data_IF_852434593417
#
_entry.id   IF_852434593417
#
_cell.length_a   1.000
_cell.length_b   1.000
_cell.length_c   1.000
_cell.angle_alpha   90.00
_cell.angle_beta   90.00
_cell.angle_gamma   90.00
#
_symmetry.space_group_name_H-M   'P 1'
#
loop_
_entity.id
_entity.type
_entity.pdbx_description
1 polymer ?
#
# COMPACT_ATOMS: atom_id res chain seq x y z
N UNK A 1 23.44 -0.23 -14.55
CA UNK A 1 23.78 0.96 -13.40
C UNK A 1 23.46 0.57 -12.23
N UNK A 2 24.54 0.78 -10.99
CA UNK A 2 24.02 -0.15 -10.20
C UNK A 2 23.29 1.18 -8.64
N UNK A 3 23.79 2.91 -9.00
CA UNK A 3 23.66 3.77 -8.06
C UNK A 3 22.38 4.48 -8.92
N UNK A 4 21.32 4.67 -7.81
CA UNK A 4 20.26 6.20 -8.18
C UNK A 4 20.24 6.75 -7.57
N UNK A 5 20.47 8.35 -7.92
CA UNK A 5 20.07 9.37 -6.94
C UNK A 5 19.14 10.52 -7.46
N UNK A 6 18.13 10.45 -6.52
CA UNK A 6 17.25 11.17 -6.68
C UNK A 6 16.74 11.67 -5.22
N UNK A 7 17.95 12.16 -4.37
CA UNK A 7 18.22 12.99 -3.34
C UNK A 7 17.45 14.79 -2.89
N UNK A 8 16.90 14.64 -2.68
CA UNK A 8 16.94 16.07 -2.35
C UNK A 8 16.16 16.74 -4.04
N UNK A 9 15.49 16.58 -3.82
CA UNK A 9 14.17 16.32 -5.04
C UNK A 9 12.60 16.34 -4.41
N UNK A 10 11.51 16.63 -4.93
CA UNK A 10 10.20 17.38 -4.47
C UNK A 10 9.30 15.92 -4.87
N UNK A 11 9.95 14.76 -4.35
CA UNK A 11 8.99 13.51 -4.79
C UNK A 11 8.16 13.37 -3.46
N UNK A 12 6.92 13.03 -3.73
CA UNK A 12 6.19 12.73 -2.52
C UNK A 12 5.30 11.05 -2.22
N UNK A 13 5.93 10.53 -3.75
CA UNK A 13 5.68 8.50 -3.49
C UNK A 13 7.03 8.48 -4.22
N UNK A 14 6.88 6.99 -4.65
CA UNK A 14 7.96 6.07 -5.47
C UNK A 14 6.73 4.58 -5.82
N UNK A 15 7.03 4.19 -6.67
CA UNK A 15 6.01 3.03 -7.35
C UNK A 15 7.55 1.94 -7.82
N UNK A 16 6.69 0.50 -7.46
CA UNK A 16 7.99 -0.34 -8.12
C UNK A 16 8.44 -0.13 -9.72
N UNK A 17 7.33 0.03 -10.34
CA UNK A 17 7.33 -0.24 -11.52
C UNK A 17 8.73 0.74 -12.26
N UNK A 18 9.31 2.20 -11.68
CA UNK A 18 9.76 3.03 -12.21
C UNK A 18 11.55 2.23 -11.99
N UNK A 19 11.58 0.88 -11.70
CA UNK A 19 12.95 0.31 -11.15
C UNK A 19 12.69 -1.01 -12.11
N UNK A 20 12.06 -1.43 -12.50
CA UNK A 20 11.65 -2.73 -13.38
C UNK A 20 12.86 -2.51 -14.62
N UNK A 21 13.18 -1.86 -15.23
CA UNK A 21 14.37 -1.12 -15.77
C UNK A 21 14.93 -1.15 -15.54
N UNK A 22 15.69 -0.82 -14.25
CA UNK A 22 16.71 -0.81 -13.78
C UNK A 22 17.45 -2.38 -12.82
N UNK A 23 17.87 -3.90 -13.54
CA UNK A 23 17.87 -4.55 -12.95
C UNK A 23 18.87 -5.01 -12.03
N UNK A 24 20.09 -4.19 -12.21
CA UNK A 24 21.41 -3.80 -11.57
C UNK A 24 21.48 -2.55 -10.05
N UNK A 25 20.15 -2.28 -10.17
CA UNK A 25 20.28 -1.19 -9.01
C UNK A 25 20.45 -2.20 -7.41
N UNK A 26 21.27 -1.30 -7.19
CA UNK A 26 21.51 -1.66 -5.77
C UNK A 26 21.17 -0.46 -4.95
N UNK A 27 21.76 0.15 -4.99
CA UNK A 27 21.33 1.76 -4.11
C UNK A 27 21.04 3.32 -4.69
N UNK A 28 20.08 3.29 -3.44
CA UNK A 28 19.10 4.03 -3.85
C UNK A 28 19.23 5.43 -3.13
N UNK A 29 19.40 6.43 -3.49
CA UNK A 29 19.60 8.20 -2.67
C UNK A 29 18.06 8.32 -2.84
N UNK A 30 17.27 8.48 -1.39
CA UNK A 30 16.15 9.23 -2.07
C UNK A 30 15.60 10.18 -0.75
N UNK A 31 16.93 10.30 0.31
CA UNK A 31 16.87 11.38 1.37
C UNK A 31 16.75 12.63 0.80
N UNK A 32 15.97 13.09 1.82
CA UNK A 32 15.54 15.06 1.46
C UNK A 32 14.22 14.90 0.73
N UNK A 33 13.43 14.04 0.38
CA UNK A 33 12.35 14.00 -0.28
C UNK A 33 11.07 14.15 0.64
N UNK A 34 9.61 14.84 0.58
CA UNK A 34 8.53 14.83 1.44
C UNK A 34 7.77 13.78 1.42
N UNK A 35 8.23 12.86 1.35
CA UNK A 35 7.00 11.42 1.28
C UNK A 35 5.91 11.34 1.88
N UNK A 36 4.66 11.60 1.44
CA UNK A 36 3.49 11.14 1.93
C UNK A 36 3.48 9.34 1.94
N UNK A 37 3.59 9.17 3.56
CA UNK A 37 3.12 7.38 3.95
C UNK A 37 1.60 6.92 3.72
N UNK A 38 1.38 7.36 2.08
CA UNK A 38 0.41 6.62 2.35
C UNK A 38 0.03 4.97 1.72
N UNK A 39 -1.03 4.21 1.48
CA UNK A 39 -0.89 2.88 1.05
C UNK A 39 -0.23 2.96 -0.32
N UNK A 40 0.17 3.90 -1.07
CA UNK A 40 0.40 3.95 -2.62
C UNK A 40 2.41 4.30 -2.62
N UNK A 41 2.57 3.92 -1.32
CA UNK A 41 3.90 3.55 -0.98
C UNK A 41 4.35 2.47 -0.54
N UNK A 42 3.22 1.43 -0.51
CA UNK A 42 3.30 0.08 -0.12
C UNK A 42 4.46 -0.18 -0.90
N UNK A 43 3.52 -0.54 -2.43
CA UNK A 43 4.78 -1.22 -3.28
C UNK A 43 5.89 -1.07 -3.38
N UNK A 44 6.67 0.07 -3.18
CA UNK A 44 7.38 0.51 -2.96
C UNK A 44 8.58 0.10 -2.05
N UNK A 45 8.33 -0.29 -0.70
CA UNK A 45 8.31 -0.99 0.48
C UNK A 45 8.29 -1.90 0.14
N UNK A 46 7.81 -2.64 -0.23
CA UNK A 46 7.96 -4.26 -0.54
C UNK A 46 8.87 -4.58 -1.47
N UNK A 47 8.96 -3.65 -2.43
CA UNK A 47 10.26 -3.96 -3.21
C UNK A 47 11.65 -3.83 -3.02
N UNK A 48 11.74 -2.88 -1.82
CA UNK A 48 12.75 -2.47 -1.66
C UNK A 48 13.39 -3.75 -0.86
N UNK A 49 12.44 -4.00 -0.03
CA UNK A 49 12.95 -5.35 0.94
C UNK A 49 13.11 -6.18 0.14
N UNK A 50 12.16 -6.54 -0.94
CA UNK A 50 11.78 -7.69 -1.46
C UNK A 50 13.41 -8.13 -2.58
N UNK A 51 13.79 -7.07 -2.79
CA UNK A 51 15.46 -7.12 -3.90
C UNK A 51 16.07 -6.72 -2.91
N UNK A 52 16.28 -6.55 -1.63
CA UNK A 52 16.94 -6.34 -1.06
C UNK A 52 18.26 -4.62 -0.76
N UNK A 53 17.67 -3.61 -1.60
CA UNK A 53 17.75 -2.82 -2.55
C UNK A 53 18.51 -1.84 -0.56
N UNK A 54 19.48 -1.58 -0.95
CA UNK A 54 20.17 -0.01 0.01
C UNK A 54 19.41 1.12 0.44
N UNK A 55 18.30 1.39 0.53
CA UNK A 55 18.09 2.58 1.01
C UNK A 55 19.21 3.31 1.95
N UNK A 56 19.97 4.53 1.26
CA UNK A 56 20.86 4.95 2.06
C UNK A 56 22.35 4.82 2.37
N UNK A 57 23.04 5.59 1.22
CA UNK A 57 24.38 5.47 1.56
C UNK A 57 24.79 6.54 2.05
N UNK A 58 23.92 7.59 2.32
CA UNK A 58 24.50 9.21 2.65
C UNK A 58 23.72 8.88 4.22
N UNK A 59 24.02 8.33 5.22
CA UNK A 59 24.32 8.72 6.42
C UNK A 59 22.69 8.82 7.14
N UNK A 60 21.70 8.60 6.87
CA UNK A 60 19.95 9.16 6.72
C UNK A 60 19.39 8.55 6.09
N UNK A 61 17.99 7.34 7.16
CA UNK A 61 17.38 6.85 5.96
C UNK A 61 15.93 8.06 5.58
N UNK A 62 15.23 7.53 4.60
CA UNK A 62 14.39 8.04 4.55
C UNK A 62 13.05 8.57 5.31
N UNK A 63 12.14 9.22 5.62
CA UNK A 63 11.06 9.69 6.81
C UNK A 63 10.17 9.84 5.80
N UNK A 64 9.13 9.69 6.75
CA UNK A 64 7.63 10.57 6.01
C UNK A 64 7.97 11.69 6.57
N UNK A 65 7.18 12.89 5.64
CA UNK A 65 6.53 14.21 5.42
C UNK A 65 5.13 14.18 6.59
N UNK A 66 4.48 13.21 5.34
CA UNK A 66 3.01 13.61 5.61
C UNK A 66 2.48 11.68 5.73
N UNK A 67 1.25 11.57 6.04
CA UNK A 67 0.55 11.87 7.56
C UNK A 67 1.25 12.53 8.32
N UNK A 68 0.38 13.73 9.32
CA UNK A 68 1.45 14.51 10.15
C UNK A 68 1.25 13.39 11.59
N UNK A 69 0.87 12.36 11.69
CA UNK A 69 1.30 11.45 12.66
C UNK A 69 1.79 10.62 12.29
N UNK A 70 2.53 10.07 11.18
CA UNK A 70 4.13 9.39 10.80
C UNK A 70 5.63 10.62 10.24
N UNK A 71 5.24 11.93 10.92
CA UNK A 71 5.92 12.66 10.10
C UNK A 71 7.00 12.29 11.38
N UNK A 72 8.44 12.27 10.51
CA UNK A 72 9.76 11.68 10.92
C UNK A 72 10.14 10.17 11.18
N UNK A 73 9.22 9.55 11.02
CA UNK A 73 9.20 7.91 10.98
C UNK A 73 9.89 7.43 9.82
N UNK A 74 10.99 6.61 9.88
CA UNK A 74 11.22 6.05 8.72
C UNK A 74 10.44 5.25 7.29
N UNK A 75 10.28 5.25 6.30
CA UNK A 75 9.52 4.56 5.34
C UNK A 75 9.55 3.33 5.76
N UNK A 76 10.24 2.44 5.91
CA UNK A 76 10.58 1.42 6.08
C UNK A 76 10.38 0.94 7.42
N UNK A 77 10.12 1.82 9.15
CA UNK A 77 9.50 1.08 9.81
C UNK A 77 8.17 1.44 10.08
N UNK A 78 7.12 1.78 9.11
CA UNK A 78 6.13 2.41 9.07
C UNK A 78 5.37 0.95 8.93
N UNK A 79 3.99 0.48 8.98
CA UNK A 79 3.21 -0.41 8.89
C UNK A 79 1.88 0.17 7.97
N UNK A 80 1.93 -1.25 7.22
CA UNK A 80 0.90 -0.95 6.14
C UNK A 80 -0.59 0.01 6.63
N UNK A 81 -1.03 -1.08 7.98
CA UNK A 81 -1.86 -0.40 8.01
C UNK A 81 -2.29 1.07 8.33
N UNK A 82 -1.14 1.57 8.92
CA UNK A 82 -0.58 2.90 9.81
C UNK A 82 -0.45 3.72 8.46
N UNK A 83 -0.05 3.25 7.28
CA UNK A 83 0.09 3.47 5.45
C UNK A 83 -1.46 3.91 5.28
N UNK A 84 -2.07 3.39 5.82
CA UNK A 84 -3.90 3.09 5.78
C UNK A 84 -4.36 2.04 4.37
N UNK A 85 -3.35 1.12 4.54
CA UNK A 85 -4.36 0.54 3.25
C UNK A 85 -4.99 -0.73 3.80
N UNK A 86 -5.73 -1.40 3.20
CA UNK A 86 -7.32 -2.24 3.44
C UNK A 86 -6.20 -3.52 3.09
N UNK A 87 -6.74 -4.49 3.96
CA UNK A 87 -6.49 -6.01 3.85
C UNK A 87 -7.46 -6.89 2.65
N UNK A 88 -7.85 -5.91 1.77
CA UNK A 88 -8.14 -6.24 0.79
C UNK A 88 -7.08 -6.84 -0.23
N UNK A 89 -6.88 -8.23 -0.21
CA UNK A 89 -6.15 -9.21 -1.17
C UNK A 89 -7.66 -9.11 -2.23
N UNK A 90 -7.55 -7.98 -3.15
CA UNK A 90 -8.43 -8.22 -4.52
C UNK A 90 -7.66 -9.39 -5.07
N UNK A 91 -8.07 -10.43 -4.86
CA UNK A 91 -7.90 -11.51 -5.95
C UNK A 91 -9.26 -11.54 -6.49
N UNK A 92 -9.10 -9.91 -7.21
CA UNK A 92 -10.11 -9.85 -8.54
C UNK A 92 -9.41 -10.72 -9.88
N UNK A 93 -9.78 -11.97 -9.65
CA UNK A 93 -9.38 -12.43 -11.24
C UNK A 93 -10.21 -11.83 -11.81
N UNK A 94 -9.50 -10.65 -13.10
CA UNK A 94 -9.74 -10.20 -13.99
C UNK A 94 -10.51 -10.79 -14.69
N UNK A 95 -11.68 -11.63 -14.39
CA UNK A 95 -12.42 -12.04 -15.68
C UNK A 95 -13.12 -10.47 -16.56
N UNK A 96 -12.72 -10.81 -17.53
CA UNK A 96 -13.46 -9.84 -18.17
C UNK A 96 -15.02 -9.98 -17.82
N UNK A 97 -15.80 -8.62 -17.67
CA UNK A 97 -17.02 -9.26 -18.38
C UNK A 97 -17.09 -8.35 -19.70
N UNK A 98 -17.19 -9.59 -20.33
CA UNK A 98 -17.85 -9.91 -21.26
C UNK A 98 -19.56 -9.75 -21.12
N UNK A 99 -20.34 -8.86 -21.45
CA UNK A 99 -21.86 -8.87 -22.07
C UNK A 99 -22.58 -9.88 -21.88
N UNK A 100 -23.83 -10.00 -21.63
CA UNK A 100 -25.05 -10.64 -21.23
C UNK A 100 -24.75 -12.28 -21.12
N UNK A 101 -25.31 -12.27 -19.56
CA UNK A 101 -26.37 -13.51 -19.59
C UNK A 101 -27.48 -12.40 -18.41
N UNK A 102 -28.41 -12.49 -19.22
CA UNK A 102 -29.90 -12.56 -18.54
C UNK A 102 -30.41 -13.72 -18.33
N UNK A 103 -30.41 -13.82 -16.65
CA UNK A 103 -31.35 -15.18 -16.12
C UNK A 103 -31.89 -14.62 -14.05
N UNK A 104 -32.95 -14.06 -14.21
CA UNK A 104 -34.18 -14.75 -13.33
C UNK A 104 -33.96 -14.52 -11.61
N UNK A 105 -34.53 -13.38 -11.17
CA UNK A 105 -34.69 -13.77 -9.64
C UNK A 105 -35.20 -15.09 -8.96
N UNK A 106 -34.19 -15.49 -8.16
CA UNK A 106 -34.49 -16.33 -7.07
C UNK A 106 -34.65 -15.56 -5.45
N UNK A 107 -35.77 -15.38 -4.96
CA UNK A 107 -36.53 -14.81 -3.69
C UNK A 107 -36.09 -16.22 -2.76
N UNK A 108 -35.30 -15.80 -1.91
CA UNK A 108 -35.32 -17.02 -0.64
C UNK A 108 -35.85 -16.36 0.55
N UNK A 109 -37.05 -16.50 1.17
CA UNK A 109 -37.69 -16.04 2.22
C UNK A 109 -37.13 -17.00 3.44
N UNK A 110 -36.46 -16.85 4.57
CA UNK A 110 -36.00 -17.02 5.67
C UNK A 110 -36.68 -16.68 6.94
N UNK A 111 -38.27 -17.12 7.67
CA UNK A 111 -38.77 -16.87 8.71
C UNK A 111 -37.75 -16.29 10.20
N UNK A 112 -38.22 -15.67 11.40
CA UNK A 112 -37.23 -15.20 11.83
C UNK A 112 -37.52 -15.91 13.38
N UNK A 113 -36.27 -16.41 14.09
CA UNK A 113 -36.49 -16.49 14.81
C UNK A 113 -35.13 -15.97 15.91
N UNK A 114 -35.73 -14.99 16.95
CA UNK A 114 -35.18 -14.91 18.04
C UNK A 114 -36.16 -14.76 19.35
N UNK A 115 -36.52 -15.41 20.84
CA UNK A 115 -36.68 -15.47 21.67
C UNK A 115 -37.26 -14.27 22.64
N UNK A 116 -38.31 -14.27 23.12
CA UNK A 116 -38.94 -13.55 24.02
C UNK A 116 -37.53 -12.67 25.12
N UNK A 117 -38.04 -11.58 25.43
CA UNK A 117 -37.59 -10.92 26.60
C UNK A 117 -38.64 -10.39 27.49
N UNK A 118 -38.40 -10.98 28.84
CA UNK A 118 -39.66 -10.32 29.69
C UNK A 118 -39.30 -8.61 30.08
N UNK A 119 -40.05 -7.97 30.11
CA UNK A 119 -40.04 -6.91 30.71
C UNK A 119 -41.61 -6.23 31.17
N UNK A 120 -41.57 -7.04 33.01
CA UNK A 120 -42.56 -5.94 33.50
C UNK A 120 -42.71 -4.60 33.66
N UNK A 121 -44.28 -3.95 33.52
CA UNK A 121 -44.87 -3.00 34.08
C UNK A 121 -46.09 -2.96 33.92
#
# INVERSE_FOLDING_TARGET
MQNLRLYDNNLTFLTEQIFMQLPNLRNLYIEKNPFECSCDLESFTVFVQTKGLVLNVSSENPKCNSPAYLKGVQIIDVSFKDMGCSTTYETTISIRKTTDLKSTKQTVHSTPMKSNQHTSV
#
